data_IF_719812707694
#
_entry.id   IF_719812707694
#
_cell.length_a   1.000
_cell.length_b   1.000
_cell.length_c   1.000
_cell.angle_alpha   90.00
_cell.angle_beta   90.00
_cell.angle_gamma   90.00
#
_symmetry.space_group_name_H-M   'P 1'
#
loop_
_entity.id
_entity.type
_entity.pdbx_description
1 polymer ?
#
# COMPACT_ATOMS: atom_id res chain seq x y z
N UNK A 1 -35.54 38.08 -21.78
CA UNK A 1 -35.89 37.72 -20.02
C UNK A 1 -35.24 39.07 -19.06
N UNK A 2 -35.76 39.56 -18.65
CA UNK A 2 -35.16 39.88 -17.60
C UNK A 2 -34.49 39.22 -16.54
N UNK A 3 -33.30 39.23 -16.73
CA UNK A 3 -32.46 38.98 -15.63
C UNK A 3 -32.29 39.34 -14.10
N UNK A 4 -33.10 38.78 -13.27
CA UNK A 4 -33.30 39.00 -12.16
C UNK A 4 -31.75 38.88 -11.24
N UNK A 5 -31.23 39.90 -10.78
CA UNK A 5 -29.85 39.60 -10.49
C UNK A 5 -30.35 39.76 -8.93
N UNK A 6 -29.30 38.90 -7.82
CA UNK A 6 -29.64 38.55 -6.72
C UNK A 6 -28.44 39.38 -6.44
N UNK A 7 -29.12 40.62 -5.57
CA UNK A 7 -28.56 41.96 -4.89
C UNK A 7 -27.49 41.88 -4.15
N UNK A 8 -27.76 41.05 -2.90
CA UNK A 8 -26.49 41.04 -1.98
C UNK A 8 -26.14 39.82 -1.29
N UNK A 9 -25.24 39.39 -0.54
CA UNK A 9 -24.65 38.32 0.23
C UNK A 9 -25.08 38.59 1.20
N UNK A 10 -25.97 38.29 2.46
CA UNK A 10 -26.36 38.56 3.62
C UNK A 10 -25.28 37.39 4.64
N UNK A 11 -24.45 38.00 6.21
CA UNK A 11 -24.47 37.15 7.09
C UNK A 11 -25.57 36.88 8.25
N UNK A 12 -26.13 35.31 8.24
CA UNK A 12 -26.77 34.99 8.73
C UNK A 12 -26.28 34.06 10.45
N UNK A 13 -26.52 34.29 11.50
CA UNK A 13 -26.39 33.08 12.49
C UNK A 13 -27.13 32.12 11.98
N UNK A 14 -26.59 30.90 12.33
CA UNK A 14 -27.06 28.98 12.01
C UNK A 14 -28.36 29.24 12.40
N UNK A 15 -28.88 29.36 13.65
CA UNK A 15 -30.50 29.00 14.19
C UNK A 15 -31.01 29.92 14.00
N UNK A 16 -30.83 30.57 13.00
CA UNK A 16 -31.54 31.71 12.02
C UNK A 16 -32.21 30.51 10.36
N UNK A 17 -31.53 29.82 10.47
CA UNK A 17 -31.84 28.98 9.19
C UNK A 17 -32.71 27.68 9.44
N UNK A 18 -33.67 27.62 8.71
CA UNK A 18 -34.74 26.36 8.80
C UNK A 18 -34.93 25.34 7.77
N UNK A 19 -34.44 24.18 8.47
CA UNK A 19 -34.18 22.98 7.26
C UNK A 19 -35.05 22.67 6.41
N UNK A 20 -35.27 22.49 5.26
CA UNK A 20 -36.88 22.49 4.73
C UNK A 20 -36.70 20.57 4.91
N UNK A 21 -38.65 20.50 5.14
CA UNK A 21 -38.76 19.24 5.70
C UNK A 21 -39.20 18.44 5.05
N UNK A 22 -38.53 18.69 4.02
CA UNK A 22 -38.92 17.64 2.04
C UNK A 22 -37.90 17.76 1.32
N UNK A 23 -36.76 17.75 2.16
CA UNK A 23 -35.18 17.58 1.44
C UNK A 23 -35.16 16.21 0.94
N UNK A 24 -35.07 15.87 -0.64
CA UNK A 24 -35.30 15.20 -1.19
C UNK A 24 -33.64 14.15 -0.74
N UNK A 25 -32.44 15.21 -0.49
CA UNK A 25 -31.28 15.26 -0.56
C UNK A 25 -30.78 14.32 0.65
N UNK A 26 -30.68 13.35 0.43
CA UNK A 26 -29.47 12.92 2.01
C UNK A 26 -28.10 13.35 2.22
N UNK A 27 -27.29 13.60 3.28
CA UNK A 27 -26.14 13.63 3.65
C UNK A 27 -25.75 12.86 4.65
N UNK A 28 -24.44 11.82 4.24
CA UNK A 28 -24.00 11.46 5.59
C UNK A 28 -22.60 12.26 6.06
N UNK A 29 -22.19 11.44 7.13
CA UNK A 29 -21.16 12.23 7.88
C UNK A 29 -19.86 12.16 6.97
N UNK A 30 -19.66 11.37 5.95
CA UNK A 30 -18.29 11.56 5.25
C UNK A 30 -18.58 12.45 4.26
N UNK A 31 -19.40 13.36 3.39
CA UNK A 31 -19.45 14.37 2.91
C UNK A 31 -19.72 15.50 3.19
N UNK A 32 -20.04 15.38 4.57
CA UNK A 32 -20.42 16.57 5.51
C UNK A 32 -19.20 17.21 5.93
N UNK A 33 -18.31 16.39 6.21
CA UNK A 33 -17.06 16.63 6.53
C UNK A 33 -16.15 16.85 5.36
N UNK A 34 -16.22 16.18 4.15
CA UNK A 34 -15.55 16.67 2.73
C UNK A 34 -15.99 18.01 2.70
N UNK A 35 -17.49 18.98 3.04
CA UNK A 35 -17.69 19.39 2.68
C UNK A 35 -17.20 20.76 3.98
N UNK A 36 -17.30 20.67 5.03
CA UNK A 36 -16.49 20.95 6.12
C UNK A 36 -15.01 21.35 5.87
N UNK A 37 -14.26 20.07 5.28
CA UNK A 37 -12.57 20.48 4.69
C UNK A 37 -12.43 21.16 3.79
N UNK A 38 -13.68 21.30 3.01
CA UNK A 38 -13.34 22.66 1.43
C UNK A 38 -13.36 23.99 1.91
N UNK A 39 -14.90 23.96 3.18
CA UNK A 39 -14.98 25.23 3.83
C UNK A 39 -13.54 25.87 4.88
N UNK A 40 -13.09 24.39 5.12
CA UNK A 40 -12.14 25.45 6.32
C UNK A 40 -11.01 25.82 5.09
N UNK A 41 -10.67 25.25 4.02
CA UNK A 41 -9.60 25.27 3.10
C UNK A 41 -9.88 26.51 2.25
N UNK A 42 -10.88 26.58 1.18
CA UNK A 42 -11.66 27.70 0.60
C UNK A 42 -11.48 28.70 1.23
N UNK A 43 -12.39 28.92 2.15
CA UNK A 43 -13.64 29.15 2.81
C UNK A 43 -15.30 29.18 2.49
N UNK A 44 -15.78 29.88 2.93
CA UNK A 44 -17.63 29.63 2.56
C UNK A 44 -17.80 30.31 1.26
N UNK A 45 -16.95 29.89 0.25
CA UNK A 45 -17.41 30.55 -1.42
C UNK A 45 -18.65 30.48 -1.79
N UNK A 46 -19.54 29.25 -1.38
CA UNK A 46 -20.91 29.03 -1.83
C UNK A 46 -21.81 29.84 -0.91
N UNK A 47 -22.45 30.78 -0.88
CA UNK A 47 -23.69 31.33 0.15
C UNK A 47 -24.77 30.20 0.07
N UNK A 48 -25.36 29.80 1.35
CA UNK A 48 -26.55 28.92 1.27
C UNK A 48 -27.73 29.71 0.64
N UNK A 49 -28.78 29.50 -0.30
CA UNK A 49 -29.80 29.97 -0.52
C UNK A 49 -31.19 29.71 0.35
N UNK A 50 -32.04 30.62 0.42
CA UNK A 50 -32.66 30.65 1.56
C UNK A 50 -34.29 31.23 0.86
N UNK A 51 -35.12 30.68 1.80
CA UNK A 51 -36.57 31.93 0.91
C UNK A 51 -36.61 33.01 2.52
N UNK A 52 -37.22 33.83 1.77
CA UNK A 52 -37.93 34.75 2.86
C UNK A 52 -38.40 34.29 4.17
N UNK A 53 -38.81 33.10 4.27
CA UNK A 53 -39.69 32.48 5.32
C UNK A 53 -38.28 31.85 6.46
N UNK A 54 -36.99 31.92 5.62
CA UNK A 54 -35.61 31.75 6.10
C UNK A 54 -35.59 30.17 6.12
N UNK A 55 -36.30 29.63 5.19
CA UNK A 55 -36.43 28.21 4.85
C UNK A 55 -35.32 28.20 3.97
N UNK A 56 -33.97 26.85 4.19
CA UNK A 56 -33.51 26.70 2.92
C UNK A 56 -33.90 26.04 1.94
N UNK A 57 -33.81 26.26 0.67
CA UNK A 57 -33.75 25.97 -0.59
C UNK A 57 -32.53 25.34 -1.19
N UNK A 58 -31.53 25.57 -0.92
CA UNK A 58 -30.11 24.98 -1.44
C UNK A 58 -29.30 25.02 -0.07
N UNK A 59 -28.45 24.15 0.48
CA UNK A 59 -27.04 24.12 1.13
C UNK A 59 -27.48 23.47 2.28
N UNK A 60 -28.08 22.84 2.88
CA UNK A 60 -28.34 21.81 3.37
C UNK A 60 -26.84 21.01 4.25
N UNK A 61 -26.38 20.37 3.39
CA UNK A 61 -24.92 20.11 3.31
C UNK A 61 -23.78 21.22 3.93
N UNK A 62 -24.37 22.26 3.55
CA UNK A 62 -23.41 23.60 3.80
C UNK A 62 -23.44 24.01 5.11
N UNK A 63 -24.95 24.13 5.64
CA UNK A 63 -25.16 24.33 6.88
C UNK A 63 -24.44 23.11 7.62
N UNK A 64 -24.59 21.60 7.54
CA UNK A 64 -24.09 20.84 8.19
C UNK A 64 -22.68 21.26 8.53
N UNK A 65 -21.86 20.85 7.76
CA UNK A 65 -20.72 21.77 7.20
C UNK A 65 -20.24 22.69 8.63
N UNK A 66 -21.08 23.91 8.56
CA UNK A 66 -21.02 25.09 9.39
C UNK A 66 -21.00 24.48 11.35
N UNK A 67 -22.15 23.87 11.07
CA UNK A 67 -22.23 23.17 11.95
C UNK A 67 -21.13 22.50 12.95
N UNK A 68 -20.28 21.87 11.85
CA UNK A 68 -19.32 21.05 12.06
C UNK A 68 -18.24 21.26 12.80
N UNK A 69 -17.87 22.65 12.19
CA UNK A 69 -16.79 23.62 11.58
C UNK A 69 -16.68 24.41 12.86
N UNK A 70 -18.07 24.39 14.14
CA UNK A 70 -18.08 25.81 15.09
C UNK A 70 -18.75 26.72 14.66
N UNK A 71 -18.74 27.22 13.43
CA UNK A 71 -19.14 28.59 13.08
C UNK A 71 -20.38 29.35 13.46
N UNK A 72 -20.52 30.38 13.74
CA UNK A 72 -21.74 31.28 14.29
C UNK A 72 -22.62 31.98 13.65
N UNK A 73 -22.33 32.12 12.14
CA UNK A 73 -22.55 32.92 11.12
C UNK A 73 -22.34 32.27 9.80
N UNK A 74 -23.26 32.33 8.49
CA UNK A 74 -22.55 31.62 7.20
C UNK A 74 -23.14 32.59 6.47
N UNK A 75 -22.35 32.74 4.92
CA UNK A 75 -23.13 34.01 3.95
C UNK A 75 -24.48 33.02 3.44
N UNK A 76 -25.53 33.71 3.46
CA UNK A 76 -26.50 33.53 2.89
C UNK A 76 -27.21 34.41 1.67
N UNK A 77 -28.07 33.70 0.65
CA UNK A 77 -28.43 34.41 -0.23
C UNK A 77 -30.24 34.59 -0.39
N UNK A 78 -30.26 35.72 -0.03
CA UNK A 78 -32.42 35.68 0.27
C UNK A 78 -33.09 35.60 -1.16
N UNK A 79 -33.71 34.47 -1.51
CA UNK A 79 -34.64 34.17 -2.66
C UNK A 79 -35.96 35.23 -2.73
N UNK A 80 -36.22 36.30 -2.70
CA UNK A 80 -36.85 36.85 -2.07
C UNK A 80 -38.19 36.82 -3.17
N UNK A 81 -38.21 37.14 -4.22
CA UNK A 81 -38.51 36.98 -5.53
C UNK A 81 -39.38 35.51 -5.99
N UNK A 82 -38.87 34.69 -5.82
CA UNK A 82 -39.42 33.18 -5.95
C UNK A 82 -40.40 33.16 -5.46
N UNK A 83 -42.03 32.71 -5.85
CA UNK A 83 -42.80 32.08 -5.26
C UNK A 83 -42.92 30.62 -4.72
N UNK A 84 -44.10 30.48 -4.01
CA UNK A 84 -43.82 29.01 -3.24
C UNK A 84 -43.57 27.61 -4.41
N UNK A 85 -44.12 28.04 -5.59
CA UNK A 85 -44.02 26.95 -6.70
C UNK A 85 -42.78 26.47 -7.04
N UNK A 86 -41.90 27.67 -7.61
CA UNK A 86 -41.06 28.11 -7.58
C UNK A 86 -39.53 27.89 -7.27
N UNK A 87 -39.81 27.76 -5.75
CA UNK A 87 -39.39 27.60 -4.21
C UNK A 87 -38.62 26.25 -4.69
N UNK A 88 -39.71 25.27 -4.41
CA UNK A 88 -40.08 24.05 -4.43
C UNK A 88 -39.37 23.15 -5.41
N UNK A 89 -39.50 24.09 -6.77
CA UNK A 89 -38.83 23.33 -8.21
C UNK A 89 -37.78 23.58 -8.20
N UNK A 90 -37.38 24.65 -7.31
CA UNK A 90 -35.49 24.99 -7.22
C UNK A 90 -35.01 24.26 -6.73
N UNK A 91 -35.36 24.02 -5.48
CA UNK A 91 -35.22 22.33 -4.46
C UNK A 91 -34.67 21.01 -5.22
N UNK A 92 -35.61 20.52 -6.34
CA UNK A 92 -35.75 19.65 -6.83
C UNK A 92 -34.31 20.20 -8.02
N UNK A 93 -34.62 21.01 -8.25
CA UNK A 93 -33.52 21.47 -10.13
C UNK A 93 -32.23 21.66 -9.52
N UNK A 94 -31.67 22.47 -8.03
CA UNK A 94 -30.65 22.36 -7.84
C UNK A 94 -29.95 21.14 -7.73
N UNK A 95 -30.46 19.80 -7.37
CA UNK A 95 -30.36 18.60 -6.87
C UNK A 95 -29.88 17.90 -8.29
N UNK A 96 -31.22 17.45 -9.70
CA UNK A 96 -30.72 16.96 -10.22
C UNK A 96 -30.09 18.01 -11.26
N UNK A 97 -29.49 18.97 -11.59
CA UNK A 97 -28.73 19.97 -12.50
C UNK A 97 -27.45 18.85 -12.25
N UNK A 98 -26.99 19.36 -10.48
CA UNK A 98 -25.93 19.18 -10.47
C UNK A 98 -25.52 17.69 -10.38
N UNK A 99 -26.35 16.67 -10.39
CA UNK A 99 -26.12 14.86 -10.83
C UNK A 99 -26.41 14.41 -12.18
N UNK A 100 -26.85 15.66 -13.21
CA UNK A 100 -26.63 15.77 -14.73
C UNK A 100 -25.18 16.22 -15.15
N UNK A 101 -24.59 16.80 -14.30
CA UNK A 101 -23.03 16.96 -14.73
C UNK A 101 -22.04 16.01 -15.08
N UNK A 102 -21.49 15.55 -15.82
CA UNK A 102 -20.01 14.62 -15.77
C UNK A 102 -19.09 15.72 -15.76
N UNK A 103 -17.71 14.99 -15.63
CA UNK A 103 -16.57 15.35 -15.69
C UNK A 103 -16.02 15.12 -17.27
N UNK A 104 -15.21 15.83 -18.31
CA UNK A 104 -14.61 15.42 -19.46
C UNK A 104 -12.81 14.41 -18.33
N UNK A 105 -13.23 13.65 -17.94
CA UNK A 105 -12.15 13.13 -17.31
C UNK A 105 -10.74 13.30 -17.79
N UNK A 106 -10.04 13.62 -19.27
CA UNK A 106 -8.95 14.09 -19.33
C UNK A 106 -8.41 15.58 -19.04
N UNK A 107 -9.33 16.03 -19.19
CA UNK A 107 -8.90 17.45 -18.50
C UNK A 107 -9.14 17.64 -17.45
N UNK A 108 -10.21 17.11 -16.48
CA UNK A 108 -10.12 16.50 -14.87
C UNK A 108 -8.83 16.14 -14.32
N UNK A 109 -7.85 15.23 -14.72
CA UNK A 109 -6.38 14.55 -14.79
C UNK A 109 -5.40 15.52 -14.67
N UNK A 110 -5.42 16.45 -15.71
CA UNK A 110 -4.60 17.14 -16.04
C UNK A 110 -4.57 18.42 -15.07
N UNK A 111 -5.96 18.88 -14.78
CA UNK A 111 -5.93 19.54 -13.59
C UNK A 111 -5.41 19.39 -12.32
N UNK A 112 -5.83 17.96 -11.73
CA UNK A 112 -5.67 17.45 -10.57
C UNK A 112 -3.62 17.20 -10.41
N UNK A 113 -3.25 16.65 -11.57
CA UNK A 113 -1.54 17.13 -11.69
C UNK A 113 -1.07 18.08 -11.48
N UNK A 114 -1.98 19.12 -11.87
CA UNK A 114 -1.51 20.16 -11.82
C UNK A 114 -1.75 21.05 -10.66
N UNK A 115 -2.41 20.68 -9.98
CA UNK A 115 -2.91 21.10 -8.09
C UNK A 115 -1.49 20.03 -7.69
N UNK A 116 -1.81 19.14 -7.76
CA UNK A 116 -0.10 18.13 -7.08
C UNK A 116 0.77 18.80 -7.18
N UNK A 117 1.57 19.47 -8.56
CA UNK A 117 2.58 19.91 -8.65
C UNK A 117 2.73 20.98 -7.58
N UNK A 118 1.44 21.69 -7.83
CA UNK A 118 1.69 22.72 -6.98
C UNK A 118 2.02 22.61 -5.58
N UNK A 119 1.69 21.36 -4.98
CA UNK A 119 1.69 21.35 -3.80
C UNK A 119 0.39 21.31 -2.91
N UNK A 120 -0.91 21.22 -3.81
CA UNK A 120 -1.89 21.54 -2.64
C UNK A 120 -2.36 20.01 -2.54
N UNK A 121 -2.92 20.10 -1.62
CA UNK A 121 -4.24 18.79 -0.77
C UNK A 121 -5.14 18.21 -1.51
N UNK A 122 -5.34 17.26 -1.86
CA UNK A 122 -6.46 16.27 -2.67
C UNK A 122 -7.53 16.09 -2.17
N UNK A 123 -7.31 16.09 -0.72
CA UNK A 123 -8.22 15.43 0.16
C UNK A 123 -9.11 16.77 0.18
N UNK A 124 -9.33 17.75 -0.16
CA UNK A 124 -10.12 18.42 0.24
C UNK A 124 -11.47 19.08 -0.83
N UNK A 125 -10.91 18.38 -2.08
CA UNK A 125 -11.53 18.69 -3.27
C UNK A 125 -13.08 18.02 -3.56
N UNK A 126 -13.15 17.09 -3.06
CA UNK A 126 -14.24 16.01 -2.68
C UNK A 126 -14.31 14.52 -3.52
N UNK A 127 -12.84 14.63 -4.08
CA UNK A 127 -12.78 13.24 -4.78
C UNK A 127 -12.76 12.10 -3.24
N UNK A 128 -12.81 10.44 -3.03
CA UNK A 128 -12.01 9.91 -2.19
C UNK A 128 -10.88 9.51 -3.05
N UNK A 129 -10.08 9.18 -1.91
CA UNK A 129 -8.79 8.54 -2.59
C UNK A 129 -8.76 7.09 -3.16
N UNK A 130 -9.73 6.23 -3.50
CA UNK A 130 -10.17 5.48 -4.75
C UNK A 130 -10.47 6.25 -5.81
N UNK A 131 -10.75 7.43 -5.77
CA UNK A 131 -11.50 7.76 -7.39
C UNK A 131 -10.23 8.85 -7.78
N UNK A 132 -9.67 9.53 -6.65
CA UNK A 132 -8.21 10.15 -6.56
C UNK A 132 -7.01 9.64 -7.81
N UNK A 133 -7.06 8.15 -7.01
CA UNK A 133 -5.97 7.25 -8.01
C UNK A 133 -6.17 6.64 -8.88
N UNK A 134 -7.67 6.27 -8.90
CA UNK A 134 -8.13 5.91 -10.39
C UNK A 134 -7.99 7.39 -11.37
N UNK A 135 -8.09 8.00 -11.28
CA UNK A 135 -8.61 9.85 -11.82
C UNK A 135 -6.96 9.98 -12.28
N UNK A 136 -6.18 10.43 -10.78
CA UNK A 136 -4.72 10.19 -11.47
C UNK A 136 -3.28 9.43 -12.35
N UNK A 137 -4.27 8.60 -12.55
CA UNK A 137 -3.88 7.31 -12.97
C UNK A 137 -2.83 6.69 -12.71
N UNK A 138 -2.40 6.08 -10.99
CA UNK A 138 -2.07 5.65 -10.33
C UNK A 138 -2.38 3.66 -10.40
N UNK A 139 -3.40 3.64 -11.72
CA UNK A 139 -3.20 2.47 -12.51
C UNK A 139 -2.02 2.17 -13.27
N UNK A 140 -1.27 1.23 -12.94
CA UNK A 140 -0.10 0.37 -13.75
C UNK A 140 0.33 1.32 -14.39
N UNK A 141 1.61 1.88 -14.56
CA UNK A 141 2.39 1.55 -14.95
C UNK A 141 2.67 0.25 -15.34
N UNK A 142 1.94 -0.68 -15.93
CA UNK A 142 2.95 -2.24 -15.94
C UNK A 142 4.12 -1.70 -16.11
N UNK A 143 4.72 -2.46 -15.04
CA UNK A 143 6.27 -2.09 -15.50
C UNK A 143 6.30 -2.55 -16.89
N UNK A 144 7.62 -2.60 -17.77
CA UNK A 144 8.15 -3.22 -18.71
C UNK A 144 7.84 -4.89 -18.76
N UNK A 145 7.60 -5.67 -17.90
CA UNK A 145 7.78 -6.97 -17.55
C UNK A 145 6.15 -7.40 -16.63
N UNK A 146 5.81 -8.57 -16.93
CA UNK A 146 4.95 -9.48 -15.88
C UNK A 146 5.70 -9.47 -14.88
N UNK A 147 4.64 -8.67 -13.54
CA UNK A 147 4.46 -8.75 -12.12
C UNK A 147 5.09 -9.86 -11.39
N UNK A 148 5.07 -11.05 -12.33
CA UNK A 148 5.47 -12.07 -11.32
C UNK A 148 6.91 -12.59 -11.82
N UNK A 149 7.27 -12.36 -13.26
CA UNK A 149 8.55 -12.03 -14.10
C UNK A 149 9.56 -12.17 -13.03
N UNK A 150 10.23 -13.32 -13.18
CA UNK A 150 11.60 -13.50 -12.22
C UNK A 150 12.72 -14.24 -13.49
N UNK A 151 14.06 -13.31 -13.44
CA UNK A 151 15.12 -13.44 -14.07
C UNK A 151 16.05 -14.91 -14.02
N UNK A 152 16.76 -15.42 -14.61
CA UNK A 152 17.42 -16.63 -13.90
C UNK A 152 18.47 -16.19 -13.17
N UNK A 153 18.65 -17.10 -12.10
CA UNK A 153 19.36 -16.88 -11.19
C UNK A 153 20.79 -17.49 -11.65
N UNK A 154 21.73 -16.67 -11.84
CA UNK A 154 23.55 -16.79 -11.90
C UNK A 154 24.18 -17.20 -10.77
N UNK A 155 25.23 -18.38 -11.18
CA UNK A 155 26.04 -18.96 -10.40
C UNK A 155 26.88 -17.93 -9.53
N UNK A 156 27.61 -17.26 -10.25
CA UNK A 156 28.44 -15.98 -9.51
C UNK A 156 27.83 -14.53 -9.85
N UNK A 157 27.78 -14.01 -8.37
CA UNK A 157 26.85 -12.93 -8.02
C UNK A 157 28.08 -12.10 -8.05
N UNK A 158 27.24 -10.64 -8.40
CA UNK A 158 28.00 -9.41 -8.25
C UNK A 158 27.46 -8.77 -7.06
N UNK A 159 26.52 -9.29 -6.36
CA UNK A 159 26.25 -8.34 -5.18
C UNK A 159 27.31 -9.45 -4.08
N UNK A 160 27.69 -8.70 -2.92
CA UNK A 160 28.47 -9.53 -2.01
C UNK A 160 27.71 -9.25 -0.31
N UNK A 161 28.19 -9.95 0.66
CA UNK A 161 27.50 -9.89 1.50
C UNK A 161 28.29 -8.29 2.57
N UNK A 162 27.27 -7.42 2.73
CA UNK A 162 27.01 -6.54 3.25
C UNK A 162 27.17 -5.17 2.31
N UNK A 163 26.92 -5.74 0.86
CA UNK A 163 26.33 -4.63 0.10
C UNK A 163 25.14 -4.07 0.40
N UNK A 164 24.89 -2.83 -0.34
CA UNK A 164 23.79 -2.12 0.13
C UNK A 164 23.18 -1.31 -1.52
N UNK A 165 22.57 -1.53 -2.22
CA UNK A 165 21.97 -0.97 -3.10
C UNK A 165 20.94 0.08 -3.14
N UNK A 166 20.68 0.65 -3.88
CA UNK A 166 20.02 1.64 -4.30
C UNK A 166 19.05 1.59 -4.86
N UNK A 167 17.66 1.62 -5.32
CA UNK A 167 17.13 1.01 -6.33
C UNK A 167 15.49 2.37 -6.61
N UNK A 168 15.74 3.28 -7.39
CA UNK A 168 15.23 4.52 -6.77
C UNK A 168 14.59 5.00 -5.26
N UNK A 169 13.59 4.76 -4.95
CA UNK A 169 13.68 5.27 -3.28
C UNK A 169 13.56 3.90 -2.43
N UNK A 170 13.99 2.86 -2.79
CA UNK A 170 14.38 0.94 -2.31
C UNK A 170 15.25 1.25 -2.00
N UNK A 171 15.75 0.18 -1.02
CA UNK A 171 16.56 -0.02 -0.62
C UNK A 171 16.67 -1.43 -0.67
N UNK A 172 17.88 -2.34 -0.87
CA UNK A 172 18.02 -3.77 -0.73
C UNK A 172 19.69 -3.74 -0.14
N UNK A 173 19.92 -4.61 0.86
CA UNK A 173 20.96 -5.05 1.67
C UNK A 173 20.73 -6.27 1.58
N UNK A 174 22.01 -7.15 0.53
CA UNK A 174 22.85 -8.02 1.20
C UNK A 174 23.19 -8.75 2.68
N UNK A 175 22.31 -9.40 3.16
CA UNK A 175 22.54 -9.00 4.53
C UNK A 175 21.61 -10.18 5.82
N UNK A 176 21.69 -10.30 6.89
CA UNK A 176 21.62 -11.49 7.89
C UNK A 176 20.21 -10.53 8.68
N UNK A 177 18.78 -11.31 8.37
CA UNK A 177 17.93 -10.68 9.33
C UNK A 177 17.93 -10.99 10.44
N UNK A 178 18.67 -11.49 11.34
CA UNK A 178 19.34 -11.61 12.51
C UNK A 178 20.11 -11.10 13.32
N UNK A 179 20.50 -9.74 12.43
CA UNK A 179 21.82 -9.17 12.73
C UNK A 179 21.39 -7.61 12.55
N UNK A 180 21.37 -7.19 13.96
CA UNK A 180 20.71 -5.32 13.97
C UNK A 180 21.69 -4.71 13.67
N UNK A 181 22.96 -4.96 13.50
CA UNK A 181 23.38 -3.66 12.66
C UNK A 181 22.96 -3.92 11.27
N UNK A 182 22.90 -4.76 10.50
CA UNK A 182 22.50 -4.48 9.30
C UNK A 182 21.21 -4.13 9.25
N UNK A 183 20.12 -4.43 10.10
CA UNK A 183 18.86 -3.79 10.43
C UNK A 183 19.14 -2.39 10.04
N UNK A 184 20.26 -1.95 10.99
CA UNK A 184 20.14 -0.56 11.49
C UNK A 184 20.54 0.16 9.96
N UNK A 185 21.54 -0.22 9.06
CA UNK A 185 22.13 0.03 7.88
C UNK A 185 20.62 0.30 6.79
N UNK A 186 19.94 -0.89 6.68
CA UNK A 186 19.10 -0.95 5.66
C UNK A 186 18.01 -0.01 6.18
N UNK A 187 17.49 0.41 6.94
CA UNK A 187 16.73 1.22 7.83
C UNK A 187 17.07 2.78 7.84
N UNK A 188 18.36 2.78 7.93
CA UNK A 188 18.52 4.45 8.24
C UNK A 188 18.42 5.13 9.05
N UNK A 189 17.63 4.85 10.26
CA UNK A 189 17.16 5.28 11.13
C UNK A 189 15.34 5.88 10.61
N UNK A 190 14.82 5.39 9.86
CA UNK A 190 13.75 5.49 9.25
C UNK A 190 12.55 4.26 10.47
N UNK A 191 11.82 4.38 10.63
CA UNK A 191 10.54 3.13 10.91
C UNK A 191 9.97 2.61 9.69
N UNK A 192 9.57 1.36 9.38
CA UNK A 192 8.78 0.86 8.87
C UNK A 192 7.37 1.03 9.10
N UNK A 193 6.27 1.28 7.90
CA UNK A 193 4.75 1.70 8.44
C UNK A 193 4.21 0.13 8.64
N UNK A 194 5.15 -0.76 7.72
CA UNK A 194 4.60 -2.54 7.97
C UNK A 194 5.81 -3.16 7.78
N UNK A 195 5.42 -4.72 7.62
CA UNK A 195 6.26 -5.20 7.18
C UNK A 195 5.63 -6.51 6.09
N UNK A 196 5.81 -7.22 5.38
CA UNK A 196 5.44 -8.38 4.62
C UNK A 196 6.81 -9.11 4.63
N UNK A 197 7.02 -10.08 5.01
CA UNK A 197 8.00 -11.14 4.78
C UNK A 197 7.56 -12.63 5.04
N UNK A 198 8.59 -13.28 4.08
CA UNK A 198 8.54 -14.58 3.65
C UNK A 198 9.76 -15.83 4.39
N UNK A 199 9.96 -15.59 5.39
CA UNK A 199 11.14 -16.23 6.03
C UNK A 199 11.15 -17.71 5.65
N UNK A 200 12.16 -18.83 5.66
CA UNK A 200 12.31 -19.96 5.21
C UNK A 200 11.43 -21.02 5.78
N UNK A 201 11.19 -22.34 5.49
CA UNK A 201 9.98 -22.55 6.46
C UNK A 201 11.13 -24.27 6.57
N UNK A 202 11.78 -24.41 6.99
CA UNK A 202 12.65 -25.03 7.71
C UNK A 202 12.12 -26.93 7.17
N UNK A 203 11.92 -26.55 5.49
CA UNK A 203 11.60 -28.03 5.07
C UNK A 203 12.45 -28.84 3.92
N UNK A 204 14.02 -28.02 4.14
CA UNK A 204 15.05 -28.29 3.72
C UNK A 204 14.62 -28.70 1.95
N UNK A 205 14.43 -27.75 1.76
CA UNK A 205 14.17 -27.31 0.23
C UNK A 205 15.21 -27.53 -0.71
N UNK A 206 14.88 -27.92 -1.60
CA UNK A 206 16.08 -28.04 -3.22
C UNK A 206 17.09 -29.45 -2.47
N UNK A 207 17.22 -30.37 -1.66
CA UNK A 207 17.84 -31.20 -0.87
C UNK A 207 17.74 -32.97 -1.20
N UNK A 208 16.23 -33.24 -1.73
CA UNK A 208 16.19 -34.55 -2.67
C UNK A 208 16.97 -34.86 -3.37
N UNK A 209 16.80 -36.56 -3.29
CA UNK A 209 17.93 -36.89 -4.44
C UNK A 209 17.69 -36.86 -5.87
N UNK A 210 16.26 -36.16 -6.06
CA UNK A 210 15.54 -35.97 -7.41
C UNK A 210 16.33 -34.70 -7.82
N UNK A 211 16.52 -33.39 -7.17
CA UNK A 211 16.89 -32.56 -6.87
C UNK A 211 18.64 -32.14 -7.20
N UNK A 212 19.35 -32.81 -6.99
CA UNK A 212 20.76 -33.51 -6.70
C UNK A 212 20.79 -33.92 -8.51
N UNK A 213 19.74 -34.56 -8.96
CA UNK A 213 19.44 -35.10 -10.23
C UNK A 213 20.15 -33.99 -11.64
N UNK A 214 19.00 -33.03 -10.82
CA UNK A 214 18.86 -31.78 -11.81
C UNK A 214 20.33 -30.89 -12.11
N UNK A 215 21.06 -31.36 -11.53
CA UNK A 215 22.81 -30.32 -11.85
C UNK A 215 22.77 -28.79 -11.49
N UNK A 216 21.09 -28.38 -10.69
CA UNK A 216 21.15 -26.95 -10.46
C UNK A 216 21.26 -27.05 -8.63
N UNK A 217 21.72 -26.16 -8.12
CA UNK A 217 21.96 -25.86 -6.77
C UNK A 217 20.85 -25.16 -6.21
N UNK A 218 19.51 -25.40 -5.63
CA UNK A 218 18.49 -24.72 -5.27
C UNK A 218 18.05 -24.50 -3.45
N UNK A 219 19.09 -25.14 -2.97
CA UNK A 219 18.94 -24.78 -1.30
C UNK A 219 18.72 -23.50 -1.02
N UNK A 220 17.79 -23.34 0.20
CA UNK A 220 17.28 -21.89 0.85
C UNK A 220 18.38 -21.77 1.77
N UNK A 221 19.02 -20.97 1.87
CA UNK A 221 19.76 -20.70 2.88
C UNK A 221 18.87 -20.81 4.06
N UNK A 222 19.57 -21.14 5.71
CA UNK A 222 18.33 -21.62 7.02
C UNK A 222 17.35 -22.21 7.06
N UNK A 223 16.87 -22.89 5.43
CA UNK A 223 15.97 -23.99 5.48
C UNK A 223 15.97 -25.23 5.86
N UNK A 224 16.80 -25.50 6.95
CA UNK A 224 16.89 -26.73 7.84
C UNK A 224 17.74 -26.71 8.86
N UNK A 225 17.40 -25.71 10.04
CA UNK A 225 17.81 -25.32 11.02
C UNK A 225 17.38 -26.43 12.03
N UNK A 226 16.34 -27.29 12.17
CA UNK A 226 15.35 -28.45 12.74
C UNK A 226 15.62 -27.55 14.26
N UNK A 227 16.05 -27.64 15.30
CA UNK A 227 15.42 -27.21 16.57
C UNK A 227 15.99 -25.65 17.06
N UNK A 228 17.02 -25.21 16.29
CA UNK A 228 17.26 -23.86 16.34
C UNK A 228 16.44 -23.41 15.58
N UNK A 229 15.21 -23.49 14.59
CA UNK A 229 14.45 -22.92 14.01
C UNK A 229 13.78 -21.76 14.44
N UNK A 230 13.41 -21.60 15.75
CA UNK A 230 12.37 -21.21 16.84
C UNK A 230 13.41 -19.83 17.16
N UNK A 231 14.99 -20.35 17.41
CA UNK A 231 15.61 -19.02 17.92
C UNK A 231 16.03 -18.38 16.70
N UNK A 232 16.49 -18.91 15.78
CA UNK A 232 16.27 -17.80 14.33
C UNK A 232 15.24 -16.76 14.37
N UNK A 233 13.42 -17.35 13.86
CA UNK A 233 12.46 -16.91 13.72
C UNK A 233 12.54 -15.36 15.26
N UNK A 234 12.59 -16.47 16.42
CA UNK A 234 12.71 -15.00 17.32
C UNK A 234 13.32 -13.87 17.10
N UNK A 235 14.95 -14.24 16.93
CA UNK A 235 15.97 -13.02 16.71
C UNK A 235 15.48 -12.41 15.10
N UNK A 236 15.06 -12.75 14.12
CA UNK A 236 14.50 -11.86 12.84
C UNK A 236 13.07 -11.21 13.63
N UNK A 237 12.33 -11.95 14.20
CA UNK A 237 11.00 -11.07 14.57
C UNK A 237 11.25 -9.95 15.62
N UNK A 238 12.10 -10.28 16.23
CA UNK A 238 12.05 -9.56 17.33
C UNK A 238 13.22 -7.98 16.53
N UNK A 239 14.20 -7.95 15.86
CA UNK A 239 14.23 -7.63 14.53
C UNK A 239 13.46 -6.32 14.01
N UNK A 240 12.24 -7.17 13.30
CA UNK A 240 10.77 -6.87 12.58
C UNK A 240 10.22 -5.61 13.61
N UNK A 241 9.85 -6.48 14.41
CA UNK A 241 8.97 -5.87 15.51
C UNK A 241 9.84 -4.56 16.02
N UNK A 242 10.99 -4.24 16.28
CA UNK A 242 11.96 -2.90 16.36
C UNK A 242 11.59 -2.39 15.66
N UNK A 243 11.76 -2.29 14.30
CA UNK A 243 11.33 -1.27 13.71
C UNK A 243 10.12 -0.94 13.07
N UNK A 244 9.43 -1.68 12.84
CA UNK A 244 8.22 -1.79 12.35
C UNK A 244 6.88 -1.02 13.15
N UNK A 245 6.18 -0.01 12.47
CA UNK A 245 5.53 0.89 13.69
C UNK A 245 3.40 0.33 13.64
N UNK A 246 3.59 -0.46 12.76
CA UNK A 246 2.26 -1.11 12.16
C UNK A 246 2.41 -2.26 11.83
N UNK A 247 1.18 -2.95 10.81
CA UNK A 247 0.89 -4.18 10.69
C UNK A 247 2.15 -5.08 10.02
N UNK A 248 1.91 -6.45 10.63
CA UNK A 248 3.14 -7.55 10.32
C UNK A 248 2.60 -9.22 9.64
N UNK A 249 2.87 -9.05 8.56
CA UNK A 249 2.55 -10.11 7.75
C UNK A 249 4.11 -11.21 7.65
N UNK A 250 3.98 -12.26 8.19
CA UNK A 250 4.57 -13.41 8.00
C UNK A 250 4.21 -14.32 7.48
N UNK A 251 4.54 -14.56 6.01
CA UNK A 251 4.16 -15.77 5.65
C UNK A 251 4.33 -17.40 6.12
N UNK A 252 4.26 -18.54 6.17
CA UNK A 252 4.68 -19.86 6.41
C UNK A 252 3.85 -21.14 5.82
N UNK A 253 4.87 -22.00 6.18
CA UNK A 253 3.99 -23.61 5.98
C UNK A 253 3.27 -23.76 6.98
N UNK A 254 2.48 -24.14 6.93
CA UNK A 254 1.27 -24.62 8.04
C UNK A 254 1.90 -26.04 8.97
N UNK A 255 3.11 -26.60 8.78
CA UNK A 255 3.98 -27.06 9.43
C UNK A 255 4.80 -26.44 10.72
N UNK A 256 4.95 -25.38 10.52
CA UNK A 256 5.96 -24.48 11.34
C UNK A 256 4.97 -23.76 12.39
N UNK A 257 3.37 -22.94 11.79
CA UNK A 257 2.92 -22.30 12.66
C UNK A 257 2.99 -21.94 14.00
N UNK A 258 3.15 -23.35 14.79
CA UNK A 258 3.19 -23.25 16.34
C UNK A 258 4.56 -22.59 16.80
N UNK A 259 5.52 -22.98 16.08
CA UNK A 259 6.61 -22.47 15.87
C UNK A 259 6.72 -20.35 15.72
N UNK A 260 5.67 -20.42 14.19
CA UNK A 260 6.19 -19.31 14.18
C UNK A 260 5.13 -18.18 14.96
N UNK A 261 3.88 -18.91 15.46
CA UNK A 261 3.16 -17.80 16.06
C UNK A 261 3.92 -17.87 17.68
N UNK A 262 4.78 -18.82 18.45
CA UNK A 262 5.45 -18.91 19.61
C UNK A 262 6.37 -17.67 19.49
N UNK A 263 7.02 -18.02 18.71
CA UNK A 263 8.38 -16.64 18.55
C UNK A 263 7.77 -15.39 17.92
N UNK A 264 6.77 -15.28 17.12
CA UNK A 264 6.41 -13.81 17.09
C UNK A 264 5.76 -13.09 18.33
N UNK A 265 5.05 -13.72 19.46
CA UNK A 265 5.01 -13.47 20.47
C UNK A 265 5.94 -13.58 21.60
N UNK A 266 6.81 -14.02 21.73
CA UNK A 266 8.05 -14.05 22.03
C UNK A 266 9.39 -13.25 22.30
N UNK A 267 9.12 -12.26 20.77
CA UNK A 267 9.68 -11.51 20.21
C UNK A 267 9.04 -10.18 20.74
N UNK A 268 7.81 -9.89 21.10
CA UNK A 268 6.71 -9.05 21.67
C UNK A 268 6.06 -8.61 20.89
N UNK A 269 5.36 -9.45 20.22
CA UNK A 269 4.23 -9.36 18.59
C UNK A 269 2.52 -9.94 19.59
N UNK A 270 1.66 -9.06 19.00
CA UNK A 270 0.20 -9.04 19.46
C UNK A 270 0.09 -9.96 17.91
N UNK A 271 -0.30 -11.57 18.25
CA UNK A 271 -0.63 -11.92 17.13
C UNK A 271 -2.29 -11.84 17.18
N UNK A 272 -3.04 -11.58 15.80
CA UNK A 272 -4.50 -11.06 15.33
C UNK A 272 -4.88 -12.26 15.25
N UNK A 273 -4.33 -12.91 13.93
CA UNK A 273 -5.29 -14.40 13.21
C UNK A 273 -4.20 -14.87 11.84
N UNK A 274 -4.43 -15.24 11.52
CA UNK A 274 -3.50 -16.33 10.03
C UNK A 274 -4.26 -15.80 9.28
N UNK A 275 -4.44 -15.30 7.91
CA UNK A 275 -4.64 -15.41 6.72
C UNK A 275 -4.30 -16.10 5.86
N UNK A 276 -5.32 -17.16 5.20
CA UNK A 276 -5.12 -18.45 4.47
C UNK A 276 -5.21 -17.51 3.02
N UNK A 277 -3.86 -17.66 2.43
CA UNK A 277 -3.50 -17.41 1.13
C UNK A 277 -3.90 -18.98 0.32
N UNK A 278 -4.99 -19.22 -0.11
CA UNK A 278 -5.60 -20.32 -0.97
C UNK A 278 -5.54 -20.24 -2.21
N UNK A 279 -4.71 -21.24 -2.59
CA UNK A 279 -4.17 -21.19 -3.97
C UNK A 279 -5.28 -21.83 -5.13
N UNK A 280 -5.35 -21.73 -6.75
CA UNK A 280 -5.83 -22.00 -7.70
C UNK A 280 -5.70 -23.78 -7.34
N UNK A 281 -4.28 -24.31 -7.45
CA UNK A 281 -4.24 -25.59 -7.43
C UNK A 281 -3.09 -26.41 -6.62
N UNK A 282 -3.44 -27.46 -6.25
CA UNK A 282 -2.20 -28.43 -5.21
C UNK A 282 -1.52 -28.70 -6.04
N UNK A 283 0.03 -28.42 -5.19
CA UNK A 283 0.71 -29.54 -6.01
C UNK A 283 0.68 -31.40 -5.71
N UNK A 284 0.57 -32.35 -6.31
CA UNK A 284 0.42 -33.66 -6.31
C UNK A 284 1.98 -33.84 -5.53
N UNK A 285 2.06 -34.32 -4.17
CA UNK A 285 2.93 -35.41 -3.19
C UNK A 285 2.67 -36.80 -2.93
N UNK A 286 3.44 -37.27 -2.04
CA UNK A 286 2.70 -38.38 -0.96
C UNK A 286 1.77 -38.35 -0.03
N UNK A 287 1.56 -37.14 0.35
CA UNK A 287 0.83 -36.93 1.47
C UNK A 287 -0.86 -37.45 1.39
N UNK A 288 -1.67 -37.88 2.05
CA UNK A 288 -3.03 -38.22 2.57
C UNK A 288 -4.06 -36.80 1.66
N UNK A 289 -3.50 -35.90 2.10
CA UNK A 289 -3.80 -34.79 1.85
C UNK A 289 -2.70 -33.53 1.06
N UNK A 290 -3.43 -32.94 -0.15
CA UNK A 290 -2.41 -32.13 -0.64
C UNK A 290 -2.09 -30.35 -0.36
N UNK A 291 -1.44 -29.81 -0.02
CA UNK A 291 -1.42 -28.53 0.23
C UNK A 291 -2.01 -27.61 -0.48
N UNK A 292 -3.28 -27.10 -0.61
CA UNK A 292 -3.53 -25.91 -1.21
C UNK A 292 -3.78 -24.48 -0.75
N UNK A 293 -3.11 -24.40 0.38
CA UNK A 293 -2.56 -23.18 1.13
C UNK A 293 -1.47 -23.03 1.68
N UNK A 294 -1.33 -21.40 1.91
CA UNK A 294 -0.31 -21.15 3.24
C UNK A 294 -0.88 -19.81 4.25
N UNK A 295 -0.47 -20.16 5.13
CA UNK A 295 -1.05 -18.85 6.08
C UNK A 295 0.30 -18.26 6.38
N UNK A 296 -0.47 -17.23 6.37
CA UNK A 296 0.47 -16.06 6.75
C UNK A 296 0.09 -15.24 8.08
N UNK A 297 1.27 -15.01 9.07
CA UNK A 297 0.48 -14.57 10.39
C UNK A 297 0.40 -13.23 10.44
N UNK A 298 -0.92 -12.78 10.97
CA UNK A 298 -1.10 -11.13 10.79
C UNK A 298 -0.96 -10.77 12.37
N UNK A 299 -0.25 -9.44 12.68
CA UNK A 299 -0.29 -9.23 13.70
C UNK A 299 0.57 -7.83 13.79
N UNK A 300 0.99 -7.29 15.12
CA UNK A 300 1.73 -6.14 15.25
C UNK A 300 2.12 -6.29 16.73
N UNK A 301 3.41 -5.16 16.55
CA UNK A 301 3.59 -5.22 17.92
C UNK A 301 2.81 -4.87 19.37
N UNK A 302 3.06 -5.74 20.06
CA UNK A 302 2.06 -5.57 21.64
C UNK A 302 2.20 -4.53 22.45
N UNK A 303 0.97 -3.92 22.44
CA UNK A 303 0.52 -2.36 23.25
C UNK A 303 1.07 -1.15 22.19
N UNK A 304 1.34 -1.64 20.70
CA UNK A 304 1.16 -0.35 19.66
C UNK A 304 0.04 -0.20 18.54
N UNK A 305 -0.42 0.33 18.53
CA UNK A 305 -1.59 0.88 17.34
C UNK A 305 -1.06 -0.12 16.33
N UNK A 306 -1.91 -0.40 14.64
CA UNK A 306 -1.69 -0.33 13.84
C UNK A 306 -2.40 0.63 12.83
N UNK A 307 -1.96 1.18 11.26
CA UNK A 307 -2.64 1.15 10.58
C UNK A 307 -3.61 0.35 9.65
N UNK A 308 -4.67 0.42 9.56
CA UNK A 308 -5.72 -0.27 8.74
C UNK A 308 -6.26 0.80 8.35
N UNK A 309 -6.41 0.29 6.66
CA UNK A 309 -7.61 1.19 5.79
C UNK A 309 -8.25 0.33 5.13
N UNK A 310 -8.04 -1.50 4.96
CA UNK A 310 -8.48 -2.47 4.11
C UNK A 310 -10.66 -2.14 4.48
N UNK A 311 -11.11 -2.79 3.33
CA UNK A 311 -12.41 -2.59 3.27
C UNK A 311 -13.03 -3.27 4.69
N UNK A 312 -14.36 -3.39 5.02
CA UNK A 312 -15.52 -4.09 6.45
C UNK A 312 -15.61 -5.47 5.90
N UNK A 313 -15.25 -5.93 5.19
CA UNK A 313 -15.64 -7.60 4.16
C UNK A 313 -14.13 -7.80 3.52
N UNK A 314 -12.60 -7.52 4.32
CA UNK A 314 -11.85 -8.11 4.50
C UNK A 314 -11.66 -9.05 4.77
N UNK A 315 -12.40 -10.67 4.35
CA UNK A 315 -12.04 -11.64 4.73
C UNK A 315 -10.45 -12.41 5.41
N UNK A 316 -10.24 -13.41 5.82
CA UNK A 316 -9.07 -14.29 6.43
C UNK A 316 -8.57 -14.99 5.65
N UNK A 317 -9.64 -15.15 4.29
CA UNK A 317 -9.11 -16.21 3.10
C UNK A 317 -8.94 -15.74 2.46
N UNK A 318 -7.52 -15.36 1.49
CA UNK A 318 -7.37 -15.01 0.15
C UNK A 318 -6.90 -16.13 -0.82
N UNK A 319 -7.84 -15.28 -2.13
CA UNK A 319 -7.68 -16.29 -2.92
C UNK A 319 -6.99 -15.95 -4.25
N UNK A 320 -5.51 -16.32 -4.66
CA UNK A 320 -4.61 -15.89 -5.22
C UNK A 320 -4.14 -16.75 -6.06
N UNK A 321 -3.74 -17.04 -7.64
CA UNK A 321 -3.63 -17.87 -8.00
C UNK A 321 -2.10 -18.05 -7.40
N UNK A 322 -1.11 -19.23 -7.70
CA UNK A 322 0.31 -19.55 -7.64
C UNK A 322 0.90 -18.70 -8.98
N UNK A 323 2.18 -17.85 -8.66
CA UNK A 323 2.67 -17.40 -10.05
C UNK A 323 3.06 -18.58 -10.75
N UNK A 324 3.01 -18.37 -12.42
CA UNK A 324 3.34 -19.11 -13.53
C UNK A 324 4.42 -19.87 -13.08
N UNK A 325 4.60 -21.35 -12.84
CA UNK A 325 6.35 -21.62 -12.98
C UNK A 325 7.06 -21.51 -13.20
N UNK A 326 8.04 -20.81 -13.62
CA UNK A 326 8.67 -20.42 -13.88
C UNK A 326 10.22 -21.35 -12.96
N UNK A 327 10.95 -22.28 -13.83
CA UNK A 327 11.13 -23.37 -13.17
C UNK A 327 12.79 -22.93 -12.22
N UNK A 328 12.51 -21.87 -11.94
CA UNK A 328 14.12 -20.75 -11.33
C UNK A 328 13.58 -20.65 -9.91
N UNK A 329 12.71 -19.99 -9.63
CA UNK A 329 12.35 -19.74 -7.83
C UNK A 329 11.28 -20.33 -7.73
N UNK A 330 11.95 -21.35 -6.70
CA UNK A 330 10.59 -22.38 -5.87
C UNK A 330 9.36 -21.63 -5.12
N UNK A 331 10.07 -20.66 -4.62
CA UNK A 331 8.58 -19.94 -3.24
C UNK A 331 8.47 -18.94 -3.39
N UNK A 332 7.88 -18.36 -4.70
CA UNK A 332 7.80 -17.05 -4.88
C UNK A 332 6.12 -16.93 -4.66
N UNK A 333 6.11 -15.55 -4.31
CA UNK A 333 4.68 -15.04 -3.61
C UNK A 333 4.41 -14.42 -4.77
N UNK A 334 3.28 -14.51 -5.13
CA UNK A 334 2.16 -13.76 -6.05
C UNK A 334 2.15 -12.11 -5.81
N UNK A 335 2.77 -10.97 -6.73
CA UNK A 335 2.79 -9.79 -6.02
C UNK A 335 1.39 -9.24 -5.65
N UNK A 336 0.27 -9.39 -6.27
CA UNK A 336 -1.24 -9.21 -6.38
C UNK A 336 -1.17 -9.27 -4.98
N UNK A 337 -0.68 -10.53 -4.19
CA UNK A 337 -1.18 -11.43 -3.17
C UNK A 337 -0.86 -9.93 -1.74
N UNK A 338 0.87 -9.58 -1.63
CA UNK A 338 1.85 -8.53 -1.51
C UNK A 338 1.27 -6.79 -1.24
N UNK A 339 0.61 -6.94 -2.40
CA UNK A 339 -0.27 -5.60 -2.40
C UNK A 339 -1.29 -5.36 -2.16
N UNK A 340 -1.79 -6.68 -1.85
CA UNK A 340 -3.41 -6.26 -1.05
C UNK A 340 -3.12 -6.12 0.26
N UNK A 341 -2.19 -7.04 1.06
CA UNK A 341 -1.98 -6.72 2.34
C UNK A 341 -1.15 -5.34 2.38
N UNK A 342 0.08 -4.61 1.45
CA UNK A 342 0.24 -3.65 1.24
C UNK A 342 -0.93 -2.00 1.37
N UNK A 343 -2.23 -1.96 1.14
CA UNK A 343 -2.90 -1.49 0.48
C UNK A 343 -3.67 -1.51 1.54
N UNK A 344 -4.41 -2.39 2.42
CA UNK A 344 -4.55 -2.53 3.75
C UNK A 344 -4.09 -1.96 5.06
N UNK A 345 -2.68 -1.80 4.77
CA UNK A 345 -2.17 -1.69 5.85
C UNK A 345 -0.54 -0.47 5.90
N UNK A 346 -0.98 0.28 4.73
CA UNK A 346 -0.04 1.28 4.77
C UNK A 346 -0.84 2.43 3.60
N UNK A 347 -0.06 3.67 4.07
CA UNK A 347 -0.39 5.16 2.57
C UNK A 347 0.56 4.94 1.64
N UNK A 348 0.32 5.54 0.70
CA UNK A 348 1.26 5.92 -0.43
C UNK A 348 2.73 6.91 0.33
N UNK A 349 3.92 6.11 -0.29
CA UNK A 349 5.02 7.08 0.22
C UNK A 349 5.47 5.64 1.69
N UNK A 350 4.60 5.64 2.24
CA UNK A 350 5.01 4.54 3.28
C UNK A 350 6.09 3.47 2.81
N UNK A 351 6.91 3.20 4.33
CA UNK A 351 7.97 2.46 4.35
C UNK A 351 7.13 0.54 4.51
N UNK A 352 7.94 -0.10 3.78
CA UNK A 352 7.31 -1.30 3.71
C UNK A 352 9.28 -2.41 4.06
N UNK A 353 8.83 -2.73 5.21
CA UNK A 353 9.78 -4.39 5.62
C UNK A 353 9.84 -5.27 5.04
N UNK A 354 10.87 -6.16 4.14
CA UNK A 354 11.00 -7.45 4.19
C UNK A 354 12.42 -8.22 4.52
N UNK A 355 12.59 -8.92 5.56
CA UNK A 355 13.62 -9.47 5.88
C UNK A 355 14.42 -10.54 5.13
N UNK A 356 13.21 -10.62 4.49
CA UNK A 356 13.41 -12.48 3.42
C UNK A 356 13.25 -12.21 1.98
N UNK A 357 13.84 -11.22 1.32
CA UNK A 357 13.35 -10.30 0.04
C UNK A 357 13.16 -11.05 -1.27
N UNK A 358 14.04 -12.99 -1.13
CA UNK A 358 13.74 -13.90 -2.02
C UNK A 358 13.60 -13.54 -3.48
N UNK A 359 12.77 -13.64 -4.22
CA UNK A 359 12.65 -12.97 -5.54
C UNK A 359 12.01 -11.30 -6.03
N UNK A 360 12.23 -10.74 -4.22
CA UNK A 360 11.82 -9.68 -4.39
C UNK A 360 10.40 -9.28 -4.93
N UNK A 361 9.44 -10.21 -4.70
CA UNK A 361 8.12 -9.72 -4.96
C UNK A 361 7.48 -8.84 -3.88
N UNK A 362 7.96 -8.51 -2.39
CA UNK A 362 7.20 -7.03 -1.83
C UNK A 362 8.06 -6.03 -2.53
N UNK A 363 9.07 -5.96 -3.43
CA UNK A 363 9.73 -4.86 -3.97
C UNK A 363 9.01 -4.15 -4.93
N UNK A 364 8.42 -5.33 -5.56
CA UNK A 364 7.78 -5.10 -6.93
C UNK A 364 6.76 -4.43 -6.41
N UNK A 365 5.82 -5.16 -5.49
CA UNK A 365 4.37 -4.27 -4.91
C UNK A 365 4.79 -3.29 -4.37
N UNK A 366 6.04 -2.43 -3.71
CA UNK A 366 5.90 -1.37 -3.43
C UNK A 366 6.11 -0.40 -4.67
N UNK A 367 6.75 -0.72 -5.28
CA UNK A 367 6.91 0.09 -6.55
C UNK A 367 5.62 0.57 -7.03
N UNK A 368 5.13 -0.20 -7.92
CA UNK A 368 3.82 -0.66 -8.44
C UNK A 368 2.82 0.43 -7.53
N UNK A 369 2.72 0.42 -5.96
CA UNK A 369 1.86 1.03 -5.36
C UNK A 369 2.26 2.40 -4.70
N UNK A 370 3.48 2.98 -5.23
CA UNK A 370 4.08 3.83 -4.85
C UNK A 370 4.48 4.03 -3.50
N UNK A 371 4.90 2.83 -2.96
CA UNK A 371 5.41 2.80 -1.52
C UNK A 371 6.94 2.12 -1.52
N UNK A 372 7.95 2.56 -0.16
CA UNK A 372 9.31 2.49 -0.25
C UNK A 372 9.63 1.18 0.06
N UNK A 373 10.20 -0.12 -0.70
CA UNK A 373 10.66 -0.88 0.18
C UNK A 373 11.87 -1.06 0.64
N UNK A 374 12.01 -1.37 2.10
CA UNK A 374 13.27 -1.84 2.86
C UNK A 374 13.59 -3.47 2.63
N UNK A 375 14.15 -3.99 1.78
CA UNK A 375 14.20 -5.71 1.26
C UNK A 375 15.86 -6.03 2.16
N UNK A 376 15.71 -7.22 2.87
CA UNK A 376 16.78 -7.89 3.04
C UNK A 376 17.15 -8.97 2.73
N UNK A 377 18.59 -9.27 2.41
CA UNK A 377 18.59 -11.04 1.12
C UNK A 377 19.85 -11.46 1.77
N UNK A 378 19.60 -12.21 2.04
CA UNK A 378 20.88 -13.17 3.24
C UNK A 378 21.83 -13.53 1.29
N UNK A 379 21.62 -14.64 0.75
CA UNK A 379 21.84 -15.27 -0.12
C UNK A 379 22.38 -14.12 -1.84
N UNK A 380 23.64 -13.40 -2.14
CA UNK A 380 23.65 -12.26 -2.80
C UNK A 380 23.18 -13.24 -4.21
N UNK A 381 22.76 -14.70 -4.47
CA UNK A 381 22.76 -14.72 -5.59
C UNK A 381 21.10 -14.00 -6.22
N UNK A 382 20.04 -14.23 -4.99
CA UNK A 382 19.09 -13.45 -5.10
C UNK A 382 19.01 -12.33 -5.13
N UNK A 383 20.04 -11.29 -4.46
CA UNK A 383 20.08 -9.93 -4.57
C UNK A 383 20.31 -9.13 -6.01
N UNK A 384 20.86 -10.20 -6.42
CA UNK A 384 21.30 -9.71 -8.26
C UNK A 384 19.99 -10.36 -8.44
N UNK A 385 19.09 -11.13 -8.41
CA UNK A 385 17.93 -11.57 -9.23
C UNK A 385 16.91 -10.40 -8.60
N UNK A 386 16.63 -10.28 -7.59
CA UNK A 386 15.79 -8.60 -6.96
C UNK A 386 16.09 -7.42 -7.73
N UNK A 387 17.52 -6.86 -7.96
CA UNK A 387 17.93 -6.09 -9.00
C UNK A 387 18.11 -6.10 -10.10
N UNK A 388 18.06 -6.80 -10.61
CA UNK A 388 17.55 -7.52 -12.73
C UNK A 388 16.39 -7.57 -12.58
N UNK A 389 15.30 -8.03 -11.58
CA UNK A 389 14.37 -7.94 -11.61
C UNK A 389 13.35 -6.36 -11.57
N UNK A 390 13.90 -5.96 -10.78
CA UNK A 390 13.13 -4.34 -10.86
C UNK A 390 13.98 -3.66 -11.91
N UNK A 391 15.44 -3.14 -12.14
CA UNK A 391 15.93 -2.97 -13.51
C UNK A 391 14.78 -3.71 -14.56
N UNK A 392 14.62 -4.62 -14.94
CA UNK A 392 13.61 -5.17 -15.82
C UNK A 392 12.19 -4.19 -16.00
N UNK A 393 11.82 -4.48 -14.92
CA UNK A 393 10.34 -3.95 -14.29
C UNK A 393 10.46 -2.51 -14.65
N UNK A 394 11.19 -1.88 -13.67
CA UNK A 394 11.15 -0.03 -14.56
C UNK A 394 11.81 0.36 -15.50
N UNK A 395 12.93 -0.18 -16.05
CA UNK A 395 14.02 0.48 -16.88
C UNK A 395 15.25 1.17 -16.38
N UNK A 396 14.87 1.25 -14.58
CA UNK A 396 15.64 2.27 -14.01
C UNK A 396 17.51 1.00 -13.89
N UNK A 397 17.93 1.61 -13.08
CA UNK A 397 19.52 1.14 -12.96
C UNK A 397 19.69 0.65 -11.15
N UNK A 398 19.94 0.11 -10.66
CA UNK A 398 20.37 -0.02 -9.05
C UNK A 398 21.57 0.55 -8.79
N UNK A 399 22.28 1.14 -8.05
CA UNK A 399 23.71 1.80 -7.86
C UNK A 399 23.90 0.90 -6.05
N UNK A 400 25.05 0.73 -5.82
CA UNK A 400 26.34 0.38 -5.04
C UNK A 400 25.92 1.36 -4.16
N UNK A 401 25.01 1.90 -2.87
CA UNK A 401 25.69 2.84 -1.65
C UNK A 401 26.71 3.63 -1.57
N UNK A 402 28.02 2.31 -1.43
CA UNK A 402 29.09 2.53 -0.98
C UNK A 402 29.61 3.62 -2.24
N UNK A 403 30.19 3.34 -3.04
CA UNK A 403 30.81 4.07 -4.79
C UNK A 403 30.19 4.52 -5.69
N UNK A 404 28.02 4.34 -5.48
CA UNK A 404 27.54 4.68 -6.47
C UNK A 404 27.72 3.75 -7.94
N UNK A 405 28.24 3.12 -7.86
CA UNK A 405 28.97 2.31 -9.36
C UNK A 405 27.30 1.25 -9.37
N UNK A 406 26.89 1.31 -10.73
CA UNK A 406 25.46 0.29 -11.16
C UNK A 406 25.85 -0.76 -11.08
N UNK A 407 24.90 -1.61 -10.92
CA UNK A 407 24.82 -3.29 -11.50
C UNK A 407 25.52 -3.98 -12.02
N UNK A 408 25.10 -3.22 -13.42
CA UNK A 408 25.67 -3.59 -14.89
C UNK A 408 26.80 -3.30 -14.85
N UNK A 409 27.69 -2.16 -14.50
CA UNK A 409 28.95 -2.07 -14.78
C UNK A 409 29.55 -2.74 -13.90
N UNK A 410 28.71 -2.99 -12.85
CA UNK A 410 29.83 -4.26 -11.74
C UNK A 410 29.70 -5.48 -12.46
N UNK A 411 29.03 -5.64 -12.94
CA UNK A 411 28.51 -7.38 -13.66
C UNK A 411 29.06 -7.67 -14.98
N UNK A 412 30.01 -6.12 -15.66
CA UNK A 412 30.28 -6.30 -16.87
C UNK A 412 32.36 -6.38 -16.00
N UNK A 413 32.72 -5.97 -15.17
CA UNK A 413 33.98 -5.96 -14.66
C UNK A 413 34.29 -8.39 -14.39
N UNK A 414 34.71 -8.38 -15.86
CA UNK A 414 35.65 -9.86 -15.11
C UNK A 414 36.52 -9.69 -14.22
N UNK A 415 36.26 -10.49 -12.90
CA UNK A 415 37.35 -10.37 -12.10
C UNK A 415 38.56 -10.40 -12.45
N UNK A 416 38.92 -9.46 -11.82
CA UNK A 416 40.79 -8.96 -12.60
C UNK A 416 41.57 -9.99 -11.97
N UNK A 417 42.43 -10.62 -12.51
CA UNK A 417 43.73 -11.70 -12.24
C UNK A 417 44.50 -11.73 -11.80
N UNK A 418 44.27 -10.89 -10.79
CA UNK A 418 45.48 -9.80 -10.02
C UNK A 418 45.66 -10.37 -8.55
N UNK A 419 44.72 -11.30 -8.39
CA UNK A 419 44.73 -11.89 -6.55
C UNK A 419 45.39 -12.98 -6.69
N UNK A 420 46.33 -13.87 -7.53
CA UNK A 420 46.38 -15.09 -7.87
C UNK A 420 48.48 -14.57 -8.15
N UNK A 421 49.21 -14.05 -6.93
CA UNK A 421 50.44 -14.31 -6.96
C UNK A 421 51.19 -14.53 -5.75
#
# INVERSE_FOLDING_TARGET
MQTVSVESVEHWPLQRLIPYARNARTHDDGQVSQIAGSIAEFGFVNPILVGDDNVIIAGHGRLMAAQQLGLETVPVIVLRHLTEAQRRALVIADNKIAENAGWNEELLKLELGDLQDLGFDLDVIGFSDEELDELLGLEDESGHTDDDAVPEVEEEPVSKTGDLWLLGEHRLLCGDATRREELETLMAGDLADMAFTDPPYNVDYGNSAKDKLRGKDRRILNDNLGADFHAFLEAALGNLLAVTKGACYVAMSSSELDTLQRAFREAGGKWSTFIIWAKNTFTLGRSDYQRQYEPILYGWREGADHYWCGARDQGDVWFFNKPVKNDLHPTMKPVELVERAIRNSSKSRDIVLDLFGGSGSTLIACEKTGRRARVMELDPKYVDVIIRRWQEYTGEQARRAEDGATFDELAIEEPSMDDAI
#
